data_IF_762112904552
#
_entry.id   IF_762112904552
#
_cell.length_a   1.000
_cell.length_b   1.000
_cell.length_c   1.000
_cell.angle_alpha   90.00
_cell.angle_beta   90.00
_cell.angle_gamma   90.00
#
_symmetry.space_group_name_H-M   'P 1'
#
loop_
_entity.id
_entity.type
_entity.pdbx_description
1 polymer ?
#
# COMPACT_ATOMS: atom_id res chain seq x y z
N UNK A 1 8.92 -15.05 6.99
CA UNK A 1 7.88 -13.87 8.00
C UNK A 1 6.71 -13.18 7.15
N UNK A 2 7.96 -12.68 6.02
CA UNK A 2 6.91 -11.81 5.40
C UNK A 2 5.76 -12.72 4.10
N UNK A 3 6.42 -14.07 4.47
CA UNK A 3 5.35 -15.10 2.73
C UNK A 3 3.78 -15.10 3.86
N UNK A 4 4.00 -14.99 5.12
CA UNK A 4 2.59 -14.74 5.31
C UNK A 4 1.36 -13.74 5.41
N UNK A 5 1.75 -12.74 4.80
CA UNK A 5 1.14 -11.54 4.57
C UNK A 5 0.78 -11.39 3.33
N UNK A 6 1.89 -11.86 2.37
CA UNK A 6 1.37 -11.86 1.15
C UNK A 6 0.53 -12.45 0.25
N UNK A 7 -0.69 -13.83 0.83
CA UNK A 7 -1.80 -13.88 0.57
C UNK A 7 -3.17 -13.21 1.01
N UNK A 8 -2.93 -12.31 2.31
CA UNK A 8 -3.62 -11.42 2.86
C UNK A 8 -3.56 -10.01 2.05
N UNK A 9 -1.97 -9.64 1.63
CA UNK A 9 -1.98 -8.40 0.40
C UNK A 9 -2.89 -8.91 -0.83
N UNK A 10 -2.42 -9.90 -1.78
CA UNK A 10 -3.33 -10.55 -2.84
C UNK A 10 -5.10 -10.32 -2.70
N UNK A 11 -5.41 -10.52 -1.23
CA UNK A 11 -6.38 -10.94 -1.40
C UNK A 11 -6.99 -9.21 -1.10
N UNK A 12 -6.40 -8.16 -0.63
CA UNK A 12 -6.94 -6.46 -0.42
C UNK A 12 -6.75 -6.31 -1.95
N UNK A 13 -5.85 -6.14 -2.70
CA UNK A 13 -5.21 -5.78 -4.06
C UNK A 13 -6.32 -6.13 -4.53
N UNK A 14 -6.90 -7.72 -4.52
CA UNK A 14 -8.47 -7.77 -5.49
C UNK A 14 -9.49 -7.45 -5.05
N UNK A 15 -9.34 -6.41 -3.67
CA UNK A 15 -10.80 -5.54 -4.29
C UNK A 15 -10.82 -4.36 -5.23
N UNK A 16 -9.26 -4.20 -5.78
CA UNK A 16 -9.40 -3.10 -6.57
C UNK A 16 -10.43 -2.68 -7.88
N UNK A 17 -11.08 -2.17 -8.72
CA UNK A 17 -11.28 -2.27 -9.92
C UNK A 17 -10.37 -1.96 -10.92
N UNK A 18 -9.45 -1.46 -10.63
CA UNK A 18 -8.20 -1.01 -11.51
C UNK A 18 -7.47 -2.39 -12.00
N UNK A 19 -7.38 -1.71 -13.25
CA UNK A 19 -6.43 -3.41 -14.36
C UNK A 19 -5.50 -3.67 -13.54
N UNK A 20 -4.38 -2.43 -13.06
CA UNK A 20 -3.40 -2.83 -11.87
C UNK A 20 -3.63 -2.79 -10.28
N UNK A 21 -4.31 -4.08 -10.20
CA UNK A 21 -4.40 -4.12 -8.67
C UNK A 21 -3.33 -4.16 -8.02
N UNK A 22 -3.28 -3.44 -7.19
CA UNK A 22 -2.28 -3.13 -5.85
C UNK A 22 -2.82 -2.78 -4.36
N UNK A 23 -2.55 -4.01 -3.32
CA UNK A 23 -2.35 -4.14 -2.29
C UNK A 23 -1.47 -4.11 -1.09
N UNK A 24 -1.69 -2.96 -0.21
CA UNK A 24 -0.57 -2.80 0.67
C UNK A 24 -0.77 -3.35 2.27
N UNK A 25 -0.32 -4.03 2.90
CA UNK A 25 -0.27 -4.52 4.65
C UNK A 25 0.63 -3.62 5.26
N UNK A 26 0.88 -2.90 6.38
CA UNK A 26 1.28 -2.33 7.89
C UNK A 26 0.96 -3.06 8.51
N UNK A 27 2.46 -3.21 8.71
CA UNK A 27 2.55 -4.44 10.12
C UNK A 27 3.18 -4.07 10.70
N UNK A 28 3.49 -4.99 11.93
CA UNK A 28 4.68 -4.68 13.06
C UNK A 28 4.87 -6.41 13.23
N UNK A 29 6.10 -7.27 13.39
CA UNK A 29 6.26 -8.26 13.30
C UNK A 29 5.33 -9.06 12.81
N UNK A 30 4.53 -9.91 13.47
CA UNK A 30 3.40 -10.50 13.28
C UNK A 30 2.15 -10.09 12.84
N UNK A 31 1.89 -9.04 13.59
CA UNK A 31 0.36 -8.61 13.76
C UNK A 31 0.12 -7.52 12.57
N UNK A 32 -0.90 -7.74 11.59
CA UNK A 32 -1.30 -6.20 11.01
C UNK A 32 -2.00 -5.28 11.54
N UNK A 33 -1.37 -4.38 11.19
CA UNK A 33 -2.12 -3.18 11.85
C UNK A 33 -2.90 -2.14 10.71
N UNK A 34 -2.75 -2.38 9.69
CA UNK A 34 -3.84 -1.93 8.63
C UNK A 34 -3.48 -2.66 6.82
N UNK A 35 -4.84 -2.33 5.89
CA UNK A 35 -4.24 -2.64 5.38
C UNK A 35 -5.07 -1.76 3.80
N UNK A 36 -4.82 -2.04 2.61
CA UNK A 36 -5.20 -0.94 2.09
C UNK A 36 -5.37 -1.23 0.49
N UNK A 37 -5.71 -0.93 -0.59
CA UNK A 37 -5.77 -0.77 -2.32
C UNK A 37 -6.13 0.02 -2.74
N UNK A 38 -5.51 -0.13 -4.30
CA UNK A 38 -5.90 1.48 -5.19
C UNK A 38 -7.40 1.18 -5.55
N UNK A 39 -7.11 2.53 -5.31
CA UNK A 39 -9.40 2.89 -5.82
C UNK A 39 -8.91 4.07 -6.10
N UNK A 40 -10.70 4.92 -7.37
CA UNK A 40 -10.77 5.90 -7.40
C UNK A 40 -10.98 7.21 -6.00
N UNK A 41 -9.96 8.22 -6.14
CA UNK A 41 -9.93 8.61 -5.24
C UNK A 41 -11.29 10.03 -5.03
N UNK A 42 -12.02 10.34 -3.88
CA UNK A 42 -12.90 10.94 -3.81
C UNK A 42 -12.64 12.12 -2.85
N UNK A 43 -11.65 11.85 -1.79
CA UNK A 43 -11.00 12.97 -1.25
C UNK A 43 -9.36 12.62 -0.38
N UNK A 44 -8.60 13.59 -0.41
CA UNK A 44 -7.58 13.36 0.06
C UNK A 44 -7.01 14.29 0.88
N UNK A 45 -8.12 14.74 1.98
CA UNK A 45 -8.23 15.74 2.66
C UNK A 45 -7.29 15.65 3.99
N UNK A 46 -7.07 14.29 4.26
CA UNK A 46 -5.86 13.78 5.48
C UNK A 46 -4.46 13.85 4.78
N UNK A 47 -4.38 13.97 3.66
CA UNK A 47 -2.54 14.21 3.52
C UNK A 47 -2.48 16.11 3.36
N UNK A 48 -0.91 15.70 3.76
CA UNK A 48 -0.49 17.16 2.95
C UNK A 48 -0.50 17.27 1.87
N UNK A 49 -0.59 18.93 1.55
CA UNK A 49 -1.09 19.37 0.41
C UNK A 49 0.47 19.21 -0.88
N UNK A 50 1.72 18.63 -0.05
CA UNK A 50 2.85 18.53 -0.85
C UNK A 50 2.99 16.83 -1.71
N UNK A 51 1.94 15.73 -0.63
CA UNK A 51 1.63 14.37 -0.96
C UNK A 51 -0.14 14.53 -1.74
N UNK A 52 -0.59 15.05 -1.89
CA UNK A 52 -1.65 15.14 -2.73
C UNK A 52 -1.24 15.15 -4.49
N UNK A 53 -0.68 14.34 -4.92
CA UNK A 53 -0.20 14.54 -6.01
C UNK A 53 -0.85 13.10 -7.24
N UNK A 54 -2.14 12.75 -6.81
CA UNK A 54 -2.47 11.63 -7.55
C UNK A 54 -3.60 11.95 -7.89
N UNK A 55 -4.26 12.81 -8.71
CA UNK A 55 -5.72 13.09 -8.96
C UNK A 55 -6.02 12.11 -9.59
N UNK A 56 -7.57 11.74 -9.04
CA UNK A 56 -8.68 10.82 -9.46
C UNK A 56 -8.43 8.98 -8.64
N UNK A 57 -6.75 8.77 -8.00
CA UNK A 57 -7.11 8.08 -7.66
C UNK A 57 -6.15 7.97 -6.09
N UNK A 58 -6.57 6.49 -4.95
CA UNK A 58 -5.45 6.85 -4.26
C UNK A 58 -4.62 5.28 -4.06
N UNK A 59 -3.49 5.64 -4.49
CA UNK A 59 -2.60 4.12 -4.28
C UNK A 59 -2.63 3.52 -3.02
N UNK A 60 -2.76 2.34 -2.85
CA UNK A 60 -2.96 0.89 -1.67
C UNK A 60 -1.85 1.96 -0.66
N UNK A 61 -0.71 2.11 -0.78
CA UNK A 61 0.08 2.49 0.45
C UNK A 61 -0.07 3.93 1.01
N UNK A 62 -0.73 4.57 0.23
CA UNK A 62 -1.66 6.33 1.06
C UNK A 62 -2.52 4.96 1.42
N UNK A 63 -3.55 4.36 1.27
CA UNK A 63 -5.00 3.76 1.77
C UNK A 63 -4.82 3.30 2.52
N UNK A 64 -3.67 2.17 3.04
CA UNK A 64 -3.21 1.96 4.09
C UNK A 64 -2.83 2.45 5.34
N UNK A 65 -2.22 3.92 4.86
CA UNK A 65 -1.74 5.05 5.27
C UNK A 65 -2.97 5.70 6.60
N UNK A 66 -3.82 6.36 5.47
CA UNK A 66 -5.09 6.55 6.04
C UNK A 66 -6.08 5.77 6.98
N UNK A 67 -6.23 4.23 6.46
CA UNK A 67 -7.03 3.73 7.50
C UNK A 67 -6.31 3.17 8.95
N UNK A 68 -4.48 2.98 8.96
CA UNK A 68 -4.40 3.13 10.08
C UNK A 68 -5.07 3.96 11.50
N UNK A 69 -4.39 5.37 11.14
CA UNK A 69 -5.53 5.69 12.33
C UNK A 69 -4.69 5.98 13.86
N UNK A 70 -2.66 5.48 13.50
CA UNK A 70 -1.95 5.09 14.69
C UNK A 70 -0.64 6.20 14.25
N UNK A 71 0.36 5.67 15.20
CA UNK A 71 1.66 6.15 14.75
C UNK A 71 2.39 5.12 14.07
N UNK A 72 2.80 5.51 12.77
CA UNK A 72 3.71 4.80 12.09
C UNK A 72 5.03 4.30 11.91
N UNK A 73 5.69 4.98 12.95
CA UNK A 73 6.54 5.56 13.25
C UNK A 73 7.36 3.62 13.66
N UNK A 74 8.74 3.18 12.88
CA UNK A 74 9.34 2.15 12.54
C UNK A 74 8.33 0.71 12.05
N UNK A 75 6.98 0.71 11.88
CA UNK A 75 6.30 0.00 10.99
C UNK A 75 7.32 -0.99 9.79
N UNK A 76 6.63 -1.74 9.18
CA UNK A 76 6.78 -2.04 7.94
C UNK A 76 5.58 -2.41 7.16
N UNK A 77 5.68 -2.03 5.16
CA UNK A 77 5.01 -2.34 5.01
C UNK A 77 5.21 -3.34 3.60
N UNK A 78 3.82 -4.01 3.39
CA UNK A 78 4.45 -4.93 2.27
C UNK A 78 3.47 -4.37 0.99
N UNK A 79 4.10 -4.07 0.20
CA UNK A 79 2.78 -3.88 -1.10
C UNK A 79 3.06 -5.07 -2.41
N UNK A 80 1.67 -5.81 -2.66
CA UNK A 80 1.49 -6.30 -3.78
C UNK A 80 0.70 -5.65 -4.71
N UNK A 81 1.59 -6.03 -6.17
CA UNK A 81 0.57 -5.79 -7.11
C UNK A 81 -0.11 -7.34 -8.34
N UNK A 82 -1.25 -7.36 -8.74
CA UNK A 82 -1.37 -8.34 -9.65
C UNK A 82 -2.11 -8.00 -10.65
N UNK A 83 -1.81 -8.88 -11.62
CA UNK A 83 -3.08 -8.64 -12.77
C UNK A 83 -3.75 -9.32 -12.86
N UNK A 84 -4.54 -9.63 -13.87
CA UNK A 84 -6.20 -10.11 -13.77
C UNK A 84 -5.86 -11.70 -13.48
N UNK A 85 -5.04 -12.41 -13.74
CA UNK A 85 -4.45 -13.79 -13.40
C UNK A 85 -3.99 -13.76 -12.04
N UNK A 86 -4.14 -12.89 -11.25
CA UNK A 86 -3.42 -13.04 -9.75
C UNK A 86 -1.98 -13.62 -9.81
N UNK A 87 -1.27 -12.98 -10.78
CA UNK A 87 -0.04 -13.39 -10.54
C UNK A 87 0.55 -11.89 -10.06
N UNK A 88 2.02 -12.52 -9.57
CA UNK A 88 2.52 -10.89 -8.72
C UNK A 88 3.02 -10.65 -9.90
N UNK A 89 3.22 -8.97 -9.73
CA UNK A 89 3.87 -8.00 -10.66
C UNK A 89 4.55 -7.02 -9.92
N UNK A 90 5.49 -6.45 -10.45
CA UNK A 90 6.32 -5.38 -9.65
C UNK A 90 5.39 -4.46 -8.97
N UNK A 91 5.71 -4.15 -7.67
CA UNK A 91 4.77 -3.50 -6.73
C UNK A 91 5.59 -2.17 -6.39
N UNK A 92 7.16 -1.64 -6.79
CA UNK A 92 7.72 -0.68 -6.22
C UNK A 92 7.56 0.40 -5.81
N UNK A 93 6.98 0.94 -4.71
CA UNK A 93 5.82 2.38 -4.53
C UNK A 93 6.75 3.46 -5.51
N UNK A 94 5.65 3.98 -5.81
CA UNK A 94 6.46 5.18 -6.91
C UNK A 94 7.13 6.50 -5.70
N UNK A 95 7.86 7.40 -6.48
CA UNK A 95 8.49 8.20 -5.35
C UNK A 95 7.71 8.86 -4.85
N UNK A 96 6.65 9.27 -5.58
CA UNK A 96 5.62 10.19 -4.17
C UNK A 96 5.29 9.60 -3.33
N UNK A 97 5.01 8.10 -3.28
CA UNK A 97 4.55 6.81 -2.04
C UNK A 97 5.87 6.74 -1.79
N UNK A 98 7.04 6.78 -1.76
CA UNK A 98 7.71 6.50 -0.98
C UNK A 98 8.46 7.84 0.03
N UNK A 99 8.59 9.12 -0.66
CA UNK A 99 8.51 10.26 -0.15
C UNK A 99 7.41 10.05 1.13
N UNK A 100 6.19 10.23 0.86
CA UNK A 100 4.91 9.49 2.12
C UNK A 100 5.44 8.74 3.10
N UNK A 101 5.77 7.55 2.84
CA UNK A 101 6.29 6.41 3.61
C UNK A 101 7.27 6.96 4.49
N UNK A 102 8.55 7.58 3.91
CA UNK A 102 9.29 8.43 5.17
C UNK A 102 9.16 9.05 5.53
N UNK A 103 7.91 9.95 5.17
CA UNK A 103 7.78 10.88 6.23
C UNK A 103 6.67 10.56 7.32
N UNK A 104 6.00 9.61 7.27
CA UNK A 104 5.04 8.88 8.25
C UNK A 104 5.94 8.30 9.47
N UNK A 105 7.35 7.55 8.54
CA UNK A 105 8.15 6.85 9.27
C UNK A 105 8.04 5.34 9.26
N UNK A 106 7.97 4.71 8.08
CA UNK A 106 8.03 3.17 7.96
C UNK A 106 9.24 3.11 7.37
N UNK A 107 9.42 2.13 8.41
CA UNK A 107 10.76 1.32 8.53
C UNK A 107 11.72 0.74 7.20
N UNK A 108 10.50 -0.23 6.54
CA UNK A 108 11.06 -1.30 6.06
C UNK A 108 9.81 -1.05 4.98
N UNK A 109 10.43 -0.88 4.15
CA UNK A 109 8.89 -1.30 2.48
C UNK A 109 9.75 -3.06 1.82
N UNK A 110 8.70 -3.94 1.76
CA UNK A 110 9.24 -4.45 0.98
C UNK A 110 7.68 -4.86 -0.29
N UNK A 111 8.28 -5.15 -1.19
CA UNK A 111 6.98 -5.39 -2.09
C UNK A 111 7.44 -6.39 -3.29
N UNK A 112 6.25 -7.19 -4.37
CA UNK A 112 6.73 -7.78 -4.75
C UNK A 112 7.24 -7.24 -6.31
N UNK A 113 7.66 -8.61 -7.43
CA UNK A 113 8.38 -8.58 -8.37
C UNK A 113 7.79 -9.05 -9.09
N UNK A 114 7.73 -9.36 -10.78
CA UNK A 114 7.21 -10.11 -11.69
C UNK A 114 7.89 -11.50 -11.32
N UNK A 115 6.75 -12.27 -11.56
CA UNK A 115 6.48 -13.88 -11.55
C UNK A 115 6.41 -14.72 -12.56
#
# INVERSE_FOLDING_TARGET
MIHKFIKQAVEEANKSEHKQKVGAIIFDKSKIISKGFNHPQRSVRHLKSKFQRWPGTVHAEVDAIIKAKTNLKNLSMLVVRVNSKNQLRMAQPCRWCQMYLEYVGIKKVYYSIDE
#
